data_IF_986687280703
#
_entry.id   IF_986687280703
#
_cell.length_a   1.000
_cell.length_b   1.000
_cell.length_c   1.000
_cell.angle_alpha   90.00
_cell.angle_beta   90.00
_cell.angle_gamma   90.00
#
_symmetry.space_group_name_H-M   'P 1'
#
loop_
_entity.id
_entity.type
_entity.pdbx_description
1 polymer ?
#
# COMPACT_ATOMS: atom_id res chain seq x y z
N UNK A 1 -19.35 -9.07 15.76
CA UNK A 1 -19.14 -10.10 15.22
C UNK A 1 -20.67 -9.88 14.40
N UNK A 2 -20.82 -10.73 13.26
CA UNK A 2 -21.96 -10.74 12.71
C UNK A 2 -22.72 -12.23 13.42
N UNK A 3 -23.99 -12.95 12.93
CA UNK A 3 -24.11 -13.80 13.65
C UNK A 3 -23.70 -15.19 12.76
N UNK A 4 -23.30 -15.19 11.98
CA UNK A 4 -22.22 -16.45 11.44
C UNK A 4 -20.76 -16.57 11.77
N UNK A 5 -20.58 -15.35 13.06
CA UNK A 5 -19.13 -15.51 13.29
C UNK A 5 -18.01 -14.88 12.50
N UNK A 6 -18.75 -14.21 11.54
CA UNK A 6 -17.71 -13.21 10.95
C UNK A 6 -17.41 -11.93 11.31
N UNK A 7 -16.55 -11.23 11.19
CA UNK A 7 -16.19 -9.83 11.86
C UNK A 7 -16.89 -8.74 10.84
N UNK A 8 -17.36 -8.37 11.81
CA UNK A 8 -18.36 -6.88 11.18
C UNK A 8 -17.63 -5.72 10.78
N UNK A 9 -16.37 -5.83 9.61
CA UNK A 9 -15.37 -5.03 9.54
C UNK A 9 -16.55 -3.44 9.06
N UNK A 10 -17.62 -3.80 8.22
CA UNK A 10 -18.62 -2.26 8.29
C UNK A 10 -18.97 -1.28 9.62
N UNK A 11 -18.94 -2.25 10.38
CA UNK A 11 -18.74 -1.41 11.67
C UNK A 11 -17.56 -0.80 12.99
N UNK A 12 -16.69 -1.23 12.08
CA UNK A 12 -15.17 -1.13 12.63
C UNK A 12 -15.26 0.74 11.65
N UNK A 13 -14.62 1.20 12.61
CA UNK A 13 -13.49 2.58 11.89
C UNK A 13 -12.52 1.97 11.29
N UNK A 14 -12.39 2.65 9.98
CA UNK A 14 -11.17 2.31 9.17
C UNK A 14 -9.89 3.02 9.91
N UNK A 15 -8.92 2.37 10.18
CA UNK A 15 -7.40 2.84 10.80
C UNK A 15 -6.57 2.74 10.01
N UNK A 16 -5.89 3.74 9.73
CA UNK A 16 -4.13 3.47 8.40
C UNK A 16 -3.49 2.53 9.39
N UNK A 17 -3.35 1.85 8.51
CA UNK A 17 -2.22 0.29 8.80
C UNK A 17 -0.97 1.39 9.40
N UNK A 18 -0.83 1.41 10.46
CA UNK A 18 0.92 1.95 11.39
C UNK A 18 2.04 1.48 10.07
N UNK A 19 1.90 0.65 9.61
CA UNK A 19 2.94 -0.14 8.61
C UNK A 19 3.06 1.04 7.44
N UNK A 20 2.18 1.18 6.14
CA UNK A 20 1.62 1.83 5.62
C UNK A 20 1.54 3.38 5.71
N UNK A 21 1.71 4.07 7.03
CA UNK A 21 1.87 5.06 7.51
C UNK A 21 3.73 5.31 7.39
N UNK A 22 4.37 4.28 7.71
CA UNK A 22 5.89 4.66 7.47
C UNK A 22 6.00 4.53 5.94
N UNK A 23 5.01 3.70 5.19
CA UNK A 23 5.41 3.69 3.96
C UNK A 23 5.30 5.18 2.55
N UNK A 24 4.01 5.68 3.43
CA UNK A 24 3.61 6.86 3.33
C UNK A 24 4.78 8.14 4.04
N UNK A 25 5.24 8.07 4.64
CA UNK A 25 6.11 8.69 5.41
C UNK A 25 7.68 8.69 4.57
N UNK A 26 7.90 7.58 3.99
CA UNK A 26 8.82 7.48 3.12
C UNK A 26 8.79 8.16 1.39
N UNK A 27 7.58 8.02 1.08
CA UNK A 27 6.89 9.13 -0.20
C UNK A 27 7.14 9.83 0.04
N UNK A 28 6.86 10.84 1.38
CA UNK A 28 7.04 12.05 1.15
C UNK A 28 8.38 12.95 1.67
N UNK A 29 9.06 11.75 2.15
CA UNK A 29 10.56 12.16 2.41
C UNK A 29 11.36 12.67 0.95
N UNK A 30 10.77 11.69 -0.25
CA UNK A 30 11.47 11.04 -1.35
C UNK A 30 10.05 12.58 -2.00
N UNK A 31 9.21 12.98 -1.67
CA UNK A 31 8.63 14.00 -2.54
C UNK A 31 9.48 15.57 -1.91
N UNK A 32 9.87 15.65 -0.50
CA UNK A 32 10.55 16.70 -0.30
C UNK A 32 11.79 16.76 -1.64
N UNK A 33 12.79 15.75 -1.17
CA UNK A 33 13.93 15.69 -1.81
C UNK A 33 13.77 15.88 -3.24
N UNK A 34 12.84 15.68 -4.34
CA UNK A 34 12.29 15.38 -5.29
C UNK A 34 11.64 16.18 -6.39
N UNK A 35 11.35 17.96 -5.94
CA UNK A 35 10.16 18.14 -6.42
C UNK A 35 9.74 18.25 -7.81
N UNK A 36 8.50 18.04 -7.86
CA UNK A 36 7.52 17.26 -8.84
C UNK A 36 7.25 15.88 -8.98
N UNK A 37 7.79 15.27 -7.94
CA UNK A 37 7.10 14.30 -7.37
C UNK A 37 5.70 14.30 -6.82
N UNK A 38 4.89 13.11 -7.32
CA UNK A 38 3.43 12.78 -7.12
C UNK A 38 3.12 11.53 -6.46
N UNK A 39 2.44 11.88 -5.15
CA UNK A 39 2.36 10.70 -4.39
C UNK A 39 1.00 9.81 -5.06
N UNK A 40 0.94 9.21 -5.24
CA UNK A 40 -1.04 8.43 -5.31
C UNK A 40 -0.74 7.17 -4.22
N UNK A 41 -1.88 7.22 -3.86
CA UNK A 41 -1.88 5.98 -2.97
C UNK A 41 -3.69 5.45 -3.42
N UNK A 42 -3.08 3.81 -3.12
CA UNK A 42 -3.90 3.05 -4.10
C UNK A 42 -4.67 2.21 -2.49
N UNK A 43 -5.98 1.80 -2.45
CA UNK A 43 -6.54 1.02 -0.95
C UNK A 43 -7.32 -0.11 -1.14
N UNK A 44 -7.22 -1.05 -0.86
CA UNK A 44 -8.40 -1.95 -1.34
C UNK A 44 -9.48 -2.32 -0.10
N UNK A 45 -10.91 -2.14 -0.07
CA UNK A 45 -11.45 -2.09 1.03
C UNK A 45 -13.00 -1.52 1.07
N UNK A 46 -14.09 -1.55 2.21
CA UNK A 46 -14.97 -1.19 2.29
C UNK A 46 -15.04 0.22 1.61
N UNK A 47 -16.51 0.92 1.21
CA UNK A 47 -16.67 2.53 1.28
C UNK A 47 -15.95 3.17 1.73
N UNK A 48 -15.99 2.94 2.98
CA UNK A 48 -15.32 4.27 4.76
C UNK A 48 -14.26 4.05 4.48
N UNK A 49 -13.02 3.02 3.65
CA UNK A 49 -12.14 3.11 3.39
C UNK A 49 -11.34 4.43 2.69
N UNK A 50 -12.46 5.00 2.19
CA UNK A 50 -12.22 6.57 1.65
C UNK A 50 -11.33 7.72 2.88
N UNK A 51 -11.80 7.26 3.96
CA UNK A 51 -11.41 8.15 5.08
C UNK A 51 -9.52 7.94 5.33
N UNK A 52 -9.33 6.92 4.53
CA UNK A 52 -7.81 6.61 5.31
C UNK A 52 -6.73 7.20 3.95
N UNK A 53 -8.09 7.21 2.64
CA UNK A 53 -6.87 7.76 1.95
C UNK A 53 -6.84 9.94 1.83
N UNK A 54 -8.03 10.36 2.75
CA UNK A 54 -8.65 11.56 2.65
C UNK A 54 -7.36 11.84 3.91
N UNK A 55 -7.19 11.08 5.21
CA UNK A 55 -6.43 11.26 5.48
C UNK A 55 -4.52 11.23 4.83
N UNK A 56 -4.30 10.68 4.23
CA UNK A 56 -3.02 10.26 3.47
C UNK A 56 -2.97 11.83 2.47
N UNK A 57 -4.11 11.92 2.17
CA UNK A 57 -4.11 13.07 1.52
C UNK A 57 -4.03 14.76 1.99
N UNK A 58 -4.56 14.41 3.59
CA UNK A 58 -4.19 15.43 4.06
C UNK A 58 -2.30 15.70 5.20
N UNK A 59 -1.62 14.41 4.79
CA UNK A 59 -0.65 14.16 5.01
C UNK A 59 0.63 14.27 4.16
N UNK A 60 0.13 15.13 3.11
CA UNK A 60 0.66 15.29 1.56
C UNK A 60 0.85 14.84 0.43
N UNK A 61 0.06 13.46 0.53
CA UNK A 61 -0.22 12.68 -0.64
C UNK A 61 -1.03 13.16 -1.95
N UNK A 62 -0.96 13.59 -3.12
CA UNK A 62 -1.70 13.91 -4.29
C UNK A 62 -2.90 13.24 -4.60
N UNK A 63 -3.28 12.55 -4.72
CA UNK A 63 -4.37 11.65 -5.42
C UNK A 63 -4.41 10.42 -4.77
N UNK A 64 -5.56 9.69 -4.91
CA UNK A 64 -5.93 8.70 -3.89
C UNK A 64 -6.96 7.40 -4.90
N UNK A 65 -6.42 6.18 -4.47
CA UNK A 65 -7.88 5.27 -5.22
C UNK A 65 -8.30 4.33 -4.45
N UNK A 66 -9.68 4.14 -4.08
CA UNK A 66 -10.17 3.06 -3.57
C UNK A 66 -10.85 2.33 -4.45
N UNK A 67 -10.22 1.02 -4.26
CA UNK A 67 -10.76 -0.11 -4.74
C UNK A 67 -11.76 -0.58 -4.31
N UNK A 68 -13.26 -0.89 -4.42
CA UNK A 68 -13.99 -1.12 -3.16
C UNK A 68 -14.93 -1.91 -4.32
N UNK A 69 -14.93 -2.97 -3.98
CA UNK A 69 -16.54 -4.12 -4.52
C UNK A 69 -17.19 -4.76 -3.51
N UNK A 70 -18.64 -5.11 -3.67
CA UNK A 70 -18.81 -7.01 -2.95
C UNK A 70 -18.28 -7.79 -2.68
N UNK A 71 -17.88 -8.08 -4.45
CA UNK A 71 -16.94 -8.94 -4.47
C UNK A 71 -15.45 -9.51 -3.96
N UNK A 72 -14.99 -8.11 -3.66
CA UNK A 72 -13.59 -8.05 -2.81
C UNK A 72 -14.04 -8.85 -1.18
N UNK A 73 -15.09 -9.02 -0.89
CA UNK A 73 -15.40 -9.43 0.64
C UNK A 73 -14.80 -11.06 0.63
N UNK A 74 -13.65 -11.27 1.30
CA UNK A 74 -13.47 -12.40 1.84
C UNK A 74 -12.21 -12.85 1.14
N UNK A 75 -11.79 -12.02 0.08
CA UNK A 75 -10.54 -12.10 -0.94
C UNK A 75 -9.24 -12.54 0.25
N UNK A 76 -8.91 -13.23 -0.56
CA UNK A 76 -7.10 -14.01 0.23
C UNK A 76 -6.13 -13.22 -0.12
N UNK A 77 -4.84 -13.23 -0.09
CA UNK A 77 -3.52 -12.34 -0.61
C UNK A 77 -3.26 -12.32 -1.91
N UNK A 78 -3.56 -13.70 -2.64
CA UNK A 78 -3.55 -13.70 -4.19
C UNK A 78 -4.91 -13.19 -4.67
N UNK A 79 -5.57 -13.06 -4.14
CA UNK A 79 -7.28 -12.32 -4.90
C UNK A 79 -6.98 -10.99 -4.89
N UNK A 80 -6.74 -10.74 -3.18
CA UNK A 80 -6.03 -8.83 -3.38
C UNK A 80 -4.84 -8.72 -4.40
N UNK A 81 -3.89 -9.64 -4.31
CA UNK A 81 -2.81 -8.63 -5.24
C UNK A 81 -3.13 -8.55 -6.29
N UNK A 82 -3.53 -9.63 -6.88
CA UNK A 82 -4.23 -9.57 -8.53
C UNK A 82 -5.26 -8.21 -8.55
N UNK A 83 -6.03 -7.96 -7.74
CA UNK A 83 -7.00 -6.46 -7.88
C UNK A 83 -6.38 -5.48 -7.94
N UNK A 84 -5.44 -5.23 -6.75
CA UNK A 84 -4.18 -4.22 -6.75
C UNK A 84 -3.19 -4.20 -7.83
N UNK A 85 -2.87 -5.09 -8.39
CA UNK A 85 -1.81 -5.20 -9.52
C UNK A 85 -2.27 -4.86 -10.68
N UNK A 86 -4.05 -5.02 -11.07
CA UNK A 86 -4.77 -4.67 -12.29
C UNK A 86 -5.18 -3.34 -12.00
N UNK A 87 -5.18 -2.48 -10.94
CA UNK A 87 -5.61 -1.40 -10.72
C UNK A 87 -4.16 -0.36 -10.50
N UNK A 88 -2.90 -1.05 -10.23
CA UNK A 88 -1.93 -0.44 -10.61
C UNK A 88 -1.58 -0.12 -12.00
N UNK A 89 -1.87 -0.97 -13.07
CA UNK A 89 -1.63 -1.09 -14.54
C UNK A 89 -2.32 -0.17 -15.06
N UNK A 90 -3.48 -0.09 -14.22
CA UNK A 90 -4.83 0.94 -15.17
C UNK A 90 -4.24 2.37 -14.70
N UNK A 91 -3.89 2.59 -13.47
CA UNK A 91 -3.71 3.67 -13.06
C UNK A 91 -2.67 4.33 -13.62
N UNK A 92 -1.04 3.69 -14.34
CA UNK A 92 -0.28 3.58 -15.21
C UNK A 92 1.20 4.95 -14.96
N UNK A 93 1.99 5.13 -15.25
CA UNK A 93 3.13 6.34 -15.29
C UNK A 93 3.21 6.35 -13.53
N UNK A 94 4.03 4.99 -12.97
CA UNK A 94 4.45 5.07 -11.64
C UNK A 94 5.92 4.54 -11.71
N UNK A 95 6.98 5.87 -10.69
CA UNK A 95 8.41 5.12 -11.01
C UNK A 95 8.72 4.30 -9.72
N UNK A 96 7.75 3.79 -8.57
CA UNK A 96 8.00 3.48 -7.55
C UNK A 96 6.68 3.06 -6.94
N UNK A 97 6.18 1.54 -6.03
CA UNK A 97 5.56 1.58 -5.36
C UNK A 97 6.13 0.85 -4.01
N UNK A 98 5.84 1.76 -3.18
CA UNK A 98 5.95 1.75 -2.17
C UNK A 98 4.84 1.17 -0.86
N UNK A 99 4.84 0.34 -0.30
CA UNK A 99 3.45 -0.20 0.96
C UNK A 99 4.31 -0.91 2.32
N UNK A 100 3.65 -0.90 2.79
CA UNK A 100 3.87 -1.34 4.19
C UNK A 100 3.91 -2.85 4.79
N UNK A 101 4.80 -3.55 5.19
CA UNK A 101 4.98 -4.73 5.19
C UNK A 101 3.97 -5.89 5.03
N UNK A 102 3.16 -5.34 6.10
CA UNK A 102 1.49 -6.26 6.09
C UNK A 102 0.58 -5.61 6.70
N UNK A 103 -0.49 -5.68 6.89
CA UNK A 103 -1.71 -5.19 7.38
C UNK A 103 -1.92 -6.05 8.88
N UNK A 104 -1.97 -5.38 9.56
CA UNK A 104 -2.49 -5.48 11.17
C UNK A 104 -3.50 -6.83 11.49
N UNK A 105 -4.50 -6.80 10.22
CA UNK A 105 -5.37 -7.76 10.37
C UNK A 105 -5.47 -9.26 9.90
N UNK A 106 -4.18 -9.40 9.01
CA UNK A 106 -4.18 -10.50 8.06
C UNK A 106 -2.89 -11.13 8.14
N UNK A 107 -1.94 -10.05 8.76
CA UNK A 107 -0.62 -10.69 9.54
C UNK A 107 -0.09 -11.29 8.15
N UNK A 108 0.06 -11.29 7.26
CA UNK A 108 0.58 -12.00 5.88
C UNK A 108 1.79 -12.05 5.28
N UNK A 109 2.52 -10.69 5.51
CA UNK A 109 2.96 -9.97 4.76
C UNK A 109 3.58 -10.41 3.52
N UNK A 110 2.33 -10.91 2.41
CA UNK A 110 2.31 -11.88 1.27
C UNK A 110 2.08 -10.74 -0.07
N UNK A 111 1.32 -9.73 0.39
CA UNK A 111 0.34 -8.85 -0.90
C UNK A 111 1.90 -7.92 -1.38
N UNK A 112 2.64 -7.62 -0.78
CA UNK A 112 3.08 -6.77 -1.30
C UNK A 112 4.21 -7.33 -2.37
N UNK A 113 5.15 -8.56 -1.64
CA UNK A 113 6.04 -9.65 -2.44
C UNK A 113 4.91 -9.80 -3.98
N UNK A 114 3.64 -10.53 -3.96
CA UNK A 114 2.74 -10.73 -5.03
C UNK A 114 2.76 -9.45 -6.05
N UNK A 115 2.73 -8.62 -5.39
CA UNK A 115 2.02 -7.26 -6.48
C UNK A 115 3.25 -7.06 -7.42
N UNK A 116 4.30 -6.98 -6.71
CA UNK A 116 6.09 -7.22 -7.58
C UNK A 116 5.68 -8.26 -8.25
N UNK A 117 5.88 -9.06 -8.19
CA UNK A 117 5.86 -10.68 -8.87
C UNK A 117 4.74 -10.41 -10.14
N UNK A 118 3.38 -10.25 -9.92
CA UNK A 118 2.18 -10.17 -10.71
C UNK A 118 2.69 -8.69 -11.99
N UNK A 119 3.32 -7.31 -11.40
CA UNK A 119 3.79 -6.95 -11.98
C UNK A 119 5.41 -6.86 -13.16
N UNK A 120 5.54 -7.61 -12.67
CA UNK A 120 7.02 -8.02 -13.12
C UNK A 120 7.99 -6.94 -12.53
N UNK A 121 8.20 -6.50 -10.98
CA UNK A 121 8.71 -5.69 -10.94
C UNK A 121 10.06 -6.17 -10.11
N UNK A 122 11.06 -5.57 -10.12
CA UNK A 122 12.40 -6.02 -8.81
C UNK A 122 11.39 -5.72 -6.86
N UNK A 123 11.72 -6.06 -6.28
CA UNK A 123 11.12 -6.19 -4.79
C UNK A 123 11.98 -6.17 -4.05
N UNK A 124 12.09 -5.48 -2.72
CA UNK A 124 13.19 -5.03 -1.99
C UNK A 124 12.01 -5.09 -0.32
N UNK A 125 12.08 -5.78 0.59
CA UNK A 125 11.34 -6.22 1.32
C UNK A 125 12.01 -5.98 2.75
N UNK A 126 11.68 -5.61 3.72
CA UNK A 126 12.25 -5.36 4.78
C UNK A 126 13.41 -4.26 4.78
N UNK A 127 12.63 -2.62 4.12
CA UNK A 127 13.49 -1.53 4.37
C UNK A 127 13.23 -0.88 5.25
N UNK A 128 14.21 0.14 6.12
CA UNK A 128 14.08 0.47 7.50
C UNK A 128 14.23 2.26 6.38
N UNK A 129 15.03 2.19 5.75
CA UNK A 129 15.58 3.80 4.96
C UNK A 129 15.45 3.62 3.50
N UNK A 130 15.25 4.51 2.37
CA UNK A 130 15.97 4.60 1.24
C UNK A 130 16.37 6.30 1.25
N UNK A 131 18.16 5.70 1.03
CA UNK A 131 19.26 6.36 1.53
C UNK A 131 19.41 7.46 -0.07
N UNK A 132 18.95 6.86 -0.94
CA UNK A 132 19.47 7.75 -2.33
C UNK A 132 18.94 6.94 -3.30
N UNK A 133 18.39 7.92 -3.93
CA UNK A 133 17.42 7.29 -5.10
C UNK A 133 18.59 8.15 -6.62
N UNK A 134 19.48 7.31 -7.42
CA UNK A 134 19.98 8.12 -8.54
C UNK A 134 19.89 6.49 -9.88
N UNK A 135 19.64 7.62 -11.22
CA UNK A 135 19.66 6.54 -11.75
C UNK A 135 19.17 5.22 -12.57
N UNK A 136 17.81 5.35 -11.54
CA UNK A 136 16.90 4.21 -11.54
C UNK A 136 17.56 3.55 -10.98
N UNK A 137 18.76 3.92 -9.59
CA UNK A 137 18.98 2.78 -8.97
C UNK A 137 18.51 3.24 -7.29
N UNK A 138 17.74 1.89 -6.23
CA UNK A 138 18.01 2.72 -4.83
C UNK A 138 18.91 1.95 -4.09
N UNK A 139 19.07 3.03 -3.18
CA UNK A 139 19.91 2.45 -2.18
C UNK A 139 19.33 2.81 -1.01
N UNK A 140 19.13 1.06 -0.21
CA UNK A 140 18.45 1.39 1.24
C UNK A 140 19.47 0.71 2.43
N UNK A 141 18.54 1.04 3.75
CA UNK A 141 18.70 0.11 4.72
C UNK A 141 17.68 -0.43 5.23
N UNK A 142 17.89 -1.64 5.28
CA UNK A 142 16.77 -2.58 5.81
C UNK A 142 17.63 -3.60 6.61
N UNK A 143 16.63 -4.58 7.58
CA UNK A 143 16.99 -5.41 8.65
C UNK A 143 17.41 -6.64 7.83
N UNK A 144 18.63 -7.24 8.33
CA UNK A 144 18.78 -8.82 7.90
C UNK A 144 17.71 -9.43 8.58
N UNK A 145 16.56 -10.30 7.76
CA UNK A 145 16.09 -11.59 8.42
C UNK A 145 16.60 -12.45 8.92
N UNK A 146 16.67 -12.23 10.18
CA UNK A 146 17.85 -14.01 10.93
C UNK A 146 16.48 -14.73 11.05
#
# INVERSE_FOLDING_TARGET
MKEDGTINRGALPAIFNPEDLNALEQALRIKDKFPGTTITMLTMGPGHAAEIIREGMFRGADNGYLLTDRSFAGADTLATSYALSMAIRKIGDFDLIIGGRQAIDGDTAQVGPQVAEKLGLPQVTYAEEIMKIENSKITKIGRAHV
#
